data_IF_743363142343
#
_entry.id   IF_743363142343
#
_cell.length_a   1.000
_cell.length_b   1.000
_cell.length_c   1.000
_cell.angle_alpha   90.00
_cell.angle_beta   90.00
_cell.angle_gamma   90.00
#
_symmetry.space_group_name_H-M   'P 1'
#
loop_
_entity.id
_entity.type
_entity.pdbx_description
1 polymer ?
#
# COMPACT_ATOMS: atom_id res chain seq x y z
N UNK A 1 23.51 -17.25 -7.15
CA UNK A 1 24.26 -17.66 -5.12
C UNK A 1 25.10 -18.32 -5.35
N UNK A 2 26.09 -18.24 -5.00
CA UNK A 2 27.20 -19.61 -5.20
C UNK A 2 27.37 -20.40 -4.30
N UNK A 3 26.48 -19.72 -3.01
CA UNK A 3 26.19 -20.66 -1.50
C UNK A 3 25.58 -21.82 -1.73
N UNK A 4 24.17 -21.21 -2.58
CA UNK A 4 23.44 -22.81 -2.56
C UNK A 4 23.07 -24.02 -2.44
N UNK A 5 23.35 -25.15 -2.12
CA UNK A 5 23.43 -26.38 -1.96
C UNK A 5 24.55 -27.26 -1.42
N UNK A 6 25.44 -25.86 -1.02
CA UNK A 6 26.47 -26.09 -0.15
C UNK A 6 26.15 -26.33 1.43
N UNK A 7 26.78 -27.58 2.30
CA UNK A 7 26.44 -27.43 3.33
C UNK A 7 27.40 -26.89 4.33
N UNK A 8 26.88 -26.16 5.41
CA UNK A 8 27.55 -25.68 6.22
C UNK A 8 27.64 -25.71 7.78
N UNK A 9 28.38 -25.98 8.56
CA UNK A 9 28.25 -26.24 9.88
C UNK A 9 28.06 -25.52 11.12
N UNK A 10 26.48 -25.15 11.32
CA UNK A 10 26.04 -24.54 12.36
C UNK A 10 26.84 -23.96 13.83
N UNK A 11 27.40 -23.18 13.92
CA UNK A 11 27.98 -22.82 15.18
C UNK A 11 27.36 -23.07 16.36
N UNK A 12 26.20 -23.77 16.51
CA UNK A 12 25.55 -23.71 18.04
C UNK A 12 25.23 -25.51 18.32
N UNK A 13 24.75 -25.89 17.59
CA UNK A 13 24.86 -27.39 17.19
C UNK A 13 25.32 -28.15 16.90
N UNK A 14 26.20 -27.92 15.87
CA UNK A 14 27.39 -28.80 14.80
C UNK A 14 26.50 -29.43 14.18
N UNK A 15 25.51 -29.32 13.70
CA UNK A 15 24.64 -30.07 12.63
C UNK A 15 24.48 -29.09 11.22
N UNK A 16 24.80 -29.14 10.38
CA UNK A 16 24.94 -29.73 8.88
C UNK A 16 23.50 -29.04 8.27
N UNK A 17 24.42 -27.74 7.85
CA UNK A 17 22.84 -26.80 7.36
C UNK A 17 22.45 -26.87 6.15
N UNK A 18 21.78 -26.84 5.05
CA UNK A 18 22.08 -25.81 3.67
C UNK A 18 20.64 -25.43 3.16
N UNK A 19 21.20 -24.16 2.23
CA UNK A 19 20.05 -23.98 1.51
C UNK A 19 19.46 -24.40 0.63
N UNK A 20 18.56 -25.04 0.04
CA UNK A 20 17.72 -25.80 -1.41
C UNK A 20 18.31 -24.63 -2.10
N UNK A 21 18.68 -25.51 -3.99
CA UNK A 21 18.45 -24.74 -4.69
C UNK A 21 17.22 -24.17 -5.36
N UNK A 22 16.32 -24.95 -5.46
CA UNK A 22 14.83 -24.66 -5.37
C UNK A 22 13.79 -24.10 -4.93
N UNK A 23 14.25 -23.45 -3.50
CA UNK A 23 14.11 -22.54 -2.50
C UNK A 23 14.15 -20.89 -3.15
N UNK A 24 12.61 -20.47 -2.88
CA UNK A 24 12.47 -19.03 -3.81
C UNK A 24 12.23 -18.45 -2.13
N UNK A 25 12.67 -16.66 -1.80
CA UNK A 25 12.38 -16.50 -0.51
C UNK A 25 12.13 -14.85 -1.06
N UNK A 26 10.42 -14.79 -1.09
CA UNK A 26 10.25 -13.44 -1.21
C UNK A 26 9.54 -12.88 0.24
N UNK A 27 10.36 -11.86 0.66
CA UNK A 27 9.91 -11.11 2.06
C UNK A 27 8.65 -9.85 1.18
N UNK A 28 8.18 -9.20 1.97
CA UNK A 28 7.45 -8.16 2.18
C UNK A 28 7.74 -7.14 3.03
N UNK A 29 7.62 -5.79 3.03
CA UNK A 29 7.77 -4.73 4.17
C UNK A 29 7.06 -3.64 4.03
N UNK A 30 6.19 -3.54 5.06
CA UNK A 30 5.82 -1.79 4.64
C UNK A 30 6.91 -0.56 4.68
N UNK A 31 6.54 0.12 4.20
CA UNK A 31 7.75 1.31 3.94
C UNK A 31 7.05 2.78 4.53
N UNK A 32 5.71 2.18 4.80
CA UNK A 32 5.35 3.26 5.92
C UNK A 32 5.37 3.38 7.38
N UNK A 33 5.95 2.14 7.98
CA UNK A 33 6.71 2.05 9.13
C UNK A 33 8.19 2.39 9.53
N UNK A 34 8.38 3.95 9.31
CA UNK A 34 9.64 4.50 9.50
C UNK A 34 10.79 3.39 10.78
N UNK A 35 10.44 2.81 11.67
CA UNK A 35 10.82 1.96 12.27
C UNK A 35 11.72 0.40 12.17
N UNK A 36 11.00 0.10 11.18
CA UNK A 36 11.78 -0.75 10.19
C UNK A 36 12.63 -0.06 8.96
N UNK A 37 12.45 0.80 8.73
CA UNK A 37 13.29 1.53 7.13
C UNK A 37 14.48 1.41 6.80
N UNK A 38 15.34 0.94 8.47
CA UNK A 38 16.88 0.99 7.98
C UNK A 38 16.96 -0.50 7.89
N UNK A 39 16.85 -1.60 6.44
CA UNK A 39 17.18 -2.27 6.57
C UNK A 39 18.76 -2.35 5.80
N UNK A 40 19.57 -3.11 6.89
CA UNK A 40 21.16 -2.97 6.64
C UNK A 40 21.62 -3.45 5.23
N UNK A 41 22.40 -2.49 4.53
CA UNK A 41 22.75 -2.63 3.33
C UNK A 41 23.55 -4.10 3.13
N UNK A 42 23.99 -4.46 4.06
CA UNK A 42 24.61 -6.14 3.75
C UNK A 42 23.01 -7.13 2.95
N UNK A 43 21.74 -6.64 3.78
CA UNK A 43 20.40 -7.66 2.94
C UNK A 43 20.33 -6.60 1.73
N UNK A 44 19.98 -5.10 1.49
CA UNK A 44 19.77 -4.71 0.28
C UNK A 44 20.67 -5.44 -0.74
N UNK A 45 21.55 -5.81 -0.55
CA UNK A 45 22.57 -6.46 -2.06
C UNK A 45 22.26 -7.80 -2.17
N UNK A 46 21.43 -8.38 -1.17
CA UNK A 46 21.09 -9.88 -1.13
C UNK A 46 19.93 -10.41 -2.04
N UNK A 47 18.89 -9.10 -1.76
CA UNK A 47 17.75 -9.41 -2.39
C UNK A 47 17.48 -8.23 -3.43
N UNK A 48 16.35 -8.53 -4.58
CA UNK A 48 15.96 -7.77 -5.63
C UNK A 48 14.89 -7.17 -5.12
N UNK A 49 14.60 -5.66 -5.07
CA UNK A 49 13.60 -4.88 -4.50
C UNK A 49 12.76 -4.70 -5.35
N UNK A 50 11.34 -4.74 -5.30
CA UNK A 50 10.28 -4.06 -5.90
C UNK A 50 9.46 -3.27 -5.45
N UNK A 51 9.10 -2.40 -5.84
CA UNK A 51 8.57 -1.52 -5.04
C UNK A 51 6.76 -1.64 -5.88
N UNK A 52 5.97 -1.66 -4.60
CA UNK A 52 4.60 -2.06 -5.22
C UNK A 52 3.93 -0.60 -5.12
N UNK A 53 3.06 0.18 -6.08
CA UNK A 53 2.28 1.30 -5.97
C UNK A 53 0.47 0.87 -5.97
N UNK A 54 -0.14 1.92 -5.57
CA UNK A 54 -1.68 1.67 -5.60
C UNK A 54 -1.96 1.20 -7.06
N UNK A 55 -2.72 -0.01 -7.12
CA UNK A 55 -3.57 -0.50 -8.39
C UNK A 55 -4.09 0.03 -9.02
N UNK A 56 -4.38 1.36 -9.06
CA UNK A 56 -5.77 2.10 -9.67
C UNK A 56 -5.87 1.74 -11.06
N UNK A 57 -4.39 2.13 -11.81
CA UNK A 57 -4.35 2.39 -13.36
C UNK A 57 -4.30 0.54 -14.00
N UNK A 58 -3.84 -0.72 -13.11
CA UNK A 58 -4.07 -1.89 -13.31
C UNK A 58 -5.08 -2.51 -14.30
N UNK A 59 -5.02 -2.67 -15.31
CA UNK A 59 -6.58 -3.36 -15.98
C UNK A 59 -7.44 -4.40 -15.34
N UNK A 60 -6.65 -4.92 -14.24
CA UNK A 60 -7.47 -5.73 -13.48
C UNK A 60 -8.40 -4.52 -12.65
N UNK A 61 -7.93 -3.84 -11.79
CA UNK A 61 -8.83 -2.82 -11.40
C UNK A 61 -9.75 -1.99 -12.51
N UNK A 62 -8.92 -1.52 -13.39
CA UNK A 62 -9.98 -0.90 -14.18
C UNK A 62 -11.05 -1.78 -14.48
N UNK A 63 -11.13 -3.09 -14.98
CA UNK A 63 -11.65 -4.13 -15.64
C UNK A 63 -12.87 -4.56 -14.48
N UNK A 64 -12.48 -4.65 -13.17
CA UNK A 64 -13.21 -4.42 -11.95
C UNK A 64 -14.01 -3.31 -11.53
N UNK A 65 -14.14 -1.79 -11.33
CA UNK A 65 -14.29 -0.72 -11.73
C UNK A 65 -16.06 -0.45 -12.43
N UNK A 66 -14.99 -1.09 -14.04
CA UNK A 66 -16.13 -0.86 -14.68
C UNK A 66 -17.49 -2.08 -14.76
N UNK A 67 -17.09 -2.93 -13.68
CA UNK A 67 -18.09 -3.97 -13.60
C UNK A 67 -19.42 -2.84 -12.91
N UNK A 68 -18.81 -2.54 -11.86
CA UNK A 68 -19.50 -1.75 -10.74
C UNK A 68 -20.51 -0.74 -11.63
N UNK A 69 -20.32 -0.57 -12.54
CA UNK A 69 -20.42 0.90 -13.57
C UNK A 69 -21.66 1.94 -12.78
N UNK A 70 -20.63 2.56 -12.06
CA UNK A 70 -20.93 3.78 -11.32
C UNK A 70 -20.18 4.96 -11.04
N UNK A 71 -20.96 6.08 -11.53
CA UNK A 71 -20.01 7.51 -11.50
C UNK A 71 -19.33 7.86 -10.23
N UNK A 72 -20.00 7.56 -9.49
CA UNK A 72 -19.63 7.89 -7.73
C UNK A 72 -18.51 7.60 -7.35
N UNK A 73 -18.61 6.25 -7.85
CA UNK A 73 -17.22 5.05 -7.68
C UNK A 73 -16.00 5.69 -8.69
N UNK A 74 -16.43 6.26 -9.60
CA UNK A 74 -15.64 6.95 -10.43
C UNK A 74 -14.75 7.75 -10.10
N UNK A 75 -15.95 8.96 -10.06
CA UNK A 75 -15.20 10.50 -8.96
C UNK A 75 -14.50 10.58 -7.89
N UNK A 76 -14.91 9.21 -6.92
CA UNK A 76 -14.23 8.91 -5.76
C UNK A 76 -13.13 8.65 -6.16
N UNK A 77 -12.53 7.97 -6.50
CA UNK A 77 -11.24 6.98 -7.17
C UNK A 77 -10.40 8.09 -7.73
N UNK A 78 -10.94 8.96 -8.65
CA UNK A 78 -10.38 9.92 -9.43
C UNK A 78 -9.38 10.76 -8.30
N UNK A 79 -10.60 11.26 -6.96
CA UNK A 79 -10.36 12.45 -5.64
C UNK A 79 -9.03 11.43 -5.07
N UNK A 80 -9.20 10.11 -4.82
CA UNK A 80 -8.39 9.20 -4.15
C UNK A 80 -6.88 9.34 -4.90
N UNK A 81 -6.87 9.53 -6.23
CA UNK A 81 -5.58 9.56 -6.89
C UNK A 81 -5.15 10.79 -6.95
N UNK A 82 -5.47 12.02 -6.85
CA UNK A 82 -5.28 12.82 -6.35
C UNK A 82 -4.94 13.36 -5.31
N UNK A 83 -5.76 12.69 -4.14
CA UNK A 83 -4.91 12.89 -2.88
C UNK A 83 -3.45 11.92 -2.68
N UNK A 84 -3.37 10.74 -3.50
CA UNK A 84 -2.32 10.21 -3.42
C UNK A 84 -1.12 10.98 -4.04
N UNK A 85 -1.25 12.30 -5.02
CA UNK A 85 -0.05 12.90 -5.55
C UNK A 85 0.09 13.92 -4.52
N UNK A 86 -1.21 14.70 -3.58
CA UNK A 86 -0.94 15.43 -2.67
C UNK A 86 -0.03 14.35 -1.43
N UNK A 87 -0.22 13.11 -0.89
CA UNK A 87 0.55 12.56 -0.03
C UNK A 87 1.87 12.47 -0.59
N UNK A 88 2.49 11.69 -1.53
CA UNK A 88 3.59 11.70 -2.48
C UNK A 88 4.14 12.59 -2.36
N UNK A 89 3.77 13.62 -2.29
CA UNK A 89 4.27 15.16 -2.37
C UNK A 89 5.42 15.59 -0.94
N UNK A 90 4.14 15.05 -0.18
CA UNK A 90 4.15 15.19 1.15
C UNK A 90 5.80 15.33 2.14
N UNK A 91 6.52 16.27 2.47
CA UNK A 91 7.91 15.75 2.52
C UNK A 91 7.89 15.08 3.95
N UNK A 92 6.37 14.94 4.39
CA UNK A 92 6.78 14.21 5.83
C UNK A 92 5.99 12.71 5.86
N UNK A 93 5.52 12.57 4.31
CA UNK A 93 4.49 11.06 4.05
C UNK A 93 5.30 10.64 2.79
N UNK A 94 5.20 10.87 2.22
CA UNK A 94 5.93 9.86 0.78
C UNK A 94 4.87 9.01 0.13
N UNK A 95 5.43 8.44 -0.59
CA UNK A 95 4.73 6.99 -1.65
C UNK A 95 4.21 6.08 -1.09
N UNK A 96 5.33 5.92 0.20
CA UNK A 96 4.49 4.77 1.19
C UNK A 96 3.39 4.72 2.48
N UNK A 97 2.74 5.88 2.09
CA UNK A 97 1.30 6.84 3.03
C UNK A 97 0.29 6.75 1.66
N UNK A 98 0.09 6.48 0.66
CA UNK A 98 -0.46 6.51 -0.76
C UNK A 98 -1.32 5.39 -0.42
N UNK A 99 -2.69 5.83 -0.38
CA UNK A 99 -3.99 5.23 -0.21
C UNK A 99 -4.20 4.52 -1.42
N UNK A 100 -4.20 2.63 -1.00
CA UNK A 100 -4.55 1.36 -2.11
C UNK A 100 -5.70 1.36 -2.87
N UNK A 101 -5.79 1.28 -3.51
CA UNK A 101 -7.04 0.75 -4.44
C UNK A 101 -7.69 -0.56 -3.80
N UNK A 102 -6.65 -1.66 -3.11
CA UNK A 102 -7.29 -2.67 -2.32
C UNK A 102 -8.87 -2.31 -1.09
N UNK A 103 -9.34 -0.90 -0.31
CA UNK A 103 -10.70 -0.42 -0.29
C UNK A 103 -11.21 0.08 -0.83
N UNK A 104 -11.18 -0.51 -2.25
CA UNK A 104 -12.37 -0.36 -3.10
C UNK A 104 -12.90 -1.68 -4.01
N UNK A 105 -11.71 -2.57 -3.05
CA UNK A 105 -12.08 -4.08 -4.01
C UNK A 105 -12.80 -4.72 -3.17
N UNK A 106 -13.30 -5.69 -3.82
CA UNK A 106 -14.16 -7.37 -3.28
C UNK A 106 -15.84 -6.90 -3.07
N UNK A 107 -16.16 -5.92 -3.34
CA UNK A 107 -17.69 -5.60 -3.73
C UNK A 107 -18.39 -6.56 -5.55
N UNK A 108 -19.19 -7.39 -5.37
CA UNK A 108 -19.86 -7.91 -6.02
C UNK A 108 -21.08 -7.09 -6.76
N UNK A 109 -21.56 -5.65 -6.29
CA UNK A 109 -22.50 -5.05 -6.47
C UNK A 109 -21.88 -3.70 -5.94
N UNK A 110 -22.39 -2.03 -6.35
CA UNK A 110 -22.09 -0.98 -5.56
C UNK A 110 -23.35 -0.79 -4.78
N UNK A 111 -22.81 -0.19 -3.83
CA UNK A 111 -23.66 0.58 -2.44
C UNK A 111 -23.02 1.89 -1.63
N UNK A 112 -23.92 2.79 -2.01
CA UNK A 112 -23.42 4.19 -1.40
C UNK A 112 -22.58 3.96 0.13
N UNK A 113 -23.45 3.35 1.12
CA UNK A 113 -23.51 2.84 2.07
C UNK A 113 -21.82 2.17 2.67
N UNK A 114 -21.62 1.11 1.29
CA UNK A 114 -20.41 0.44 1.41
C UNK A 114 -19.27 1.68 0.90
N UNK A 115 -19.49 2.75 -0.03
CA UNK A 115 -18.70 3.82 -0.39
C UNK A 115 -18.38 4.86 0.94
N UNK A 116 -19.73 5.16 1.30
CA UNK A 116 -19.33 5.90 2.46
C UNK A 116 -18.67 5.94 3.82
N UNK A 117 -18.85 4.04 4.17
CA UNK A 117 -18.01 3.15 5.12
C UNK A 117 -16.49 3.28 5.42
N UNK A 118 -15.98 2.94 3.60
CA UNK A 118 -14.58 2.97 3.33
C UNK A 118 -14.08 4.95 3.16
N UNK A 119 -14.62 5.50 3.61
CA UNK A 119 -14.66 6.85 3.42
C UNK A 119 -14.25 7.45 4.96
N UNK A 120 -15.48 6.90 5.70
CA UNK A 120 -15.73 7.44 7.32
C UNK A 120 -14.74 6.65 8.00
N UNK A 121 -14.85 5.41 7.74
CA UNK A 121 -14.46 4.35 8.82
C UNK A 121 -12.20 3.74 8.25
N UNK A 122 -12.07 3.76 7.24
CA UNK A 122 -11.33 3.60 6.95
C UNK A 122 -10.40 5.19 6.66
N UNK A 123 -10.71 5.67 5.19
CA UNK A 123 -9.72 6.75 4.69
C UNK A 123 -9.73 7.95 5.75
N UNK A 124 -10.54 8.55 6.10
CA UNK A 124 -11.01 9.69 7.16
C UNK A 124 -9.52 9.38 8.58
N UNK A 125 -9.97 8.06 9.10
CA UNK A 125 -9.03 8.00 10.14
C UNK A 125 -7.43 8.09 10.09
N UNK A 126 -6.93 7.48 8.64
CA UNK A 126 -6.11 7.59 8.36
C UNK A 126 -5.64 9.42 8.07
N UNK A 127 -6.05 10.07 7.40
CA UNK A 127 -5.94 10.93 7.31
C UNK A 127 -5.37 11.96 8.34
N UNK A 128 -6.32 11.70 9.16
CA UNK A 128 -6.20 12.41 10.74
C UNK A 128 -4.66 12.08 11.19
N UNK A 129 -4.48 10.90 10.64
CA UNK A 129 -3.02 10.64 11.49
C UNK A 129 -1.85 11.06 10.80
N UNK A 130 -2.23 11.46 9.10
CA UNK A 130 -1.25 11.79 8.54
C UNK A 130 -0.69 12.97 8.56
N UNK A 131 -2.31 13.82 9.03
CA UNK A 131 -2.24 15.37 9.17
C UNK A 131 -2.59 15.84 10.72
N UNK A 132 -1.96 15.34 11.56
CA UNK A 132 -2.19 15.38 12.89
C UNK A 132 -2.22 16.95 13.09
N UNK A 133 -1.10 17.41 12.67
CA UNK A 133 -0.43 18.57 13.22
C UNK A 133 -1.11 19.49 12.05
N UNK A 134 -1.71 19.49 10.51
CA UNK A 134 -2.02 20.36 10.00
C UNK A 134 -3.37 19.84 9.65
N UNK A 135 -4.44 20.09 11.08
CA UNK A 135 -5.89 20.29 10.57
C UNK A 135 -6.69 20.68 9.32
N UNK A 136 -6.17 22.05 8.74
CA UNK A 136 -6.08 22.66 7.67
C UNK A 136 -5.85 21.82 6.47
N UNK A 137 -5.19 20.67 6.12
CA UNK A 137 -4.72 20.60 4.94
C UNK A 137 -5.65 19.25 5.63
N UNK A 138 -5.67 18.25 6.35
CA UNK A 138 -6.63 17.22 6.30
C UNK A 138 -7.76 17.67 6.29
N UNK A 139 -8.72 18.99 7.20
CA UNK A 139 -10.23 18.87 6.68
C UNK A 139 -10.42 19.49 5.33
N UNK A 140 -9.08 20.23 4.46
CA UNK A 140 -9.32 20.44 2.69
C UNK A 140 -9.81 18.86 2.16
N UNK A 141 -8.69 17.98 2.18
CA UNK A 141 -9.09 16.78 1.50
C UNK A 141 -10.21 15.64 1.98
N UNK A 142 -11.04 15.71 3.18
CA UNK A 142 -11.82 15.28 3.89
C UNK A 142 -12.91 15.75 3.05
N UNK A 143 -12.74 16.87 3.21
CA UNK A 143 -14.42 17.79 2.26
C UNK A 143 -14.66 17.37 0.94
N UNK A 144 -13.31 17.43 0.40
CA UNK A 144 -13.08 17.21 -1.03
C UNK A 144 -13.92 16.00 -1.35
N UNK A 145 -13.35 14.80 -0.52
CA UNK A 145 -13.39 13.38 -0.40
C UNK A 145 -15.52 13.14 -0.67
N UNK A 146 -15.90 13.92 0.67
CA UNK A 146 -17.24 14.01 0.80
C UNK A 146 -18.18 14.66 0.36
N UNK A 147 -17.61 15.55 -0.67
CA UNK A 147 -17.86 16.27 -1.42
C UNK A 147 -18.71 15.10 -3.15
N UNK A 148 -17.59 14.19 -3.22
CA UNK A 148 -17.73 13.80 -4.52
C UNK A 148 -18.52 12.20 -3.92
N UNK A 149 -19.10 12.08 -2.89
CA UNK A 149 -20.14 11.05 -1.70
C UNK A 149 -21.40 11.86 -2.42
N UNK A 150 -22.07 12.99 -2.69
CA UNK A 150 -23.14 13.63 -2.70
C UNK A 150 -23.09 13.32 -4.17
#
# INVERSE_FOLDING_TARGET
NSYRGKEIKLAYTDELFTVPKNLYIIGMMNTADRSLAMIDYALRRRFSFFEMYPGFATEGFKSYQLSLANERLDKLIQGIQALNEAISSDDSLGNGFCIGHSYFCNQTEFSMEWLENVVEYDIEPMLKEYWFDDIQKYESHISLLRTLLK
#
